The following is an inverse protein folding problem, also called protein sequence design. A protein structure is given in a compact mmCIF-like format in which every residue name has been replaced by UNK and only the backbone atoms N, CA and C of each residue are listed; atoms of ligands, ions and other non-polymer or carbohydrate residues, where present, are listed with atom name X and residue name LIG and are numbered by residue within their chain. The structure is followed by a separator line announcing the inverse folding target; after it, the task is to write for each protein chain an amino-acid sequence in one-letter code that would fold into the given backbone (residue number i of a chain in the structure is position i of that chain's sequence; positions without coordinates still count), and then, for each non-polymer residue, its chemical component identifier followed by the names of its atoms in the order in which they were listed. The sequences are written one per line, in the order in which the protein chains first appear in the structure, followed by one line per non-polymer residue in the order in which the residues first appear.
data_IF_975774925451
#
_entry.id   IF_975774925451
#
_cell.length_a   1.000
_cell.length_b   1.000
_cell.length_c   1.000
_cell.angle_alpha   90.00
_cell.angle_beta   90.00
_cell.angle_gamma   90.00
#
_symmetry.space_group_name_H-M   'P 1'
#
loop_
_entity.id
_entity.type
_entity.pdbx_description
1 polymer ?
#
# COMPACT_ATOMS: atom_id res chain seq x y z
N UNK A 1 46.17 -22.14 15.06
CA UNK A 1 45.58 -22.26 13.82
C UNK A 1 44.62 -23.64 13.85
N UNK A 2 43.24 -23.19 13.59
CA UNK A 2 42.75 -22.25 13.48
C UNK A 2 41.34 -22.48 14.23
N UNK A 3 40.45 -21.61 14.96
CA UNK A 3 39.28 -20.92 15.56
C UNK A 3 37.97 -21.14 14.68
N UNK A 4 37.20 -22.92 14.84
CA UNK A 4 35.96 -22.83 14.51
C UNK A 4 35.21 -21.91 15.28
N UNK A 5 35.37 -20.30 14.80
CA UNK A 5 34.18 -19.68 15.47
C UNK A 5 32.75 -19.67 15.26
N UNK A 6 31.87 -19.66 16.20
CA UNK A 6 30.07 -20.20 16.31
C UNK A 6 29.87 -19.64 14.68
N UNK A 7 28.40 -20.25 14.35
CA UNK A 7 27.53 -19.33 13.72
C UNK A 7 26.87 -18.71 14.86
N UNK A 8 26.87 -17.39 15.05
CA UNK A 8 25.31 -16.99 15.51
C UNK A 8 24.39 -16.53 14.25
N UNK A 9 23.46 -16.80 14.02
CA UNK A 9 22.27 -16.39 13.34
C UNK A 9 22.43 -14.63 13.16
N UNK A 10 22.40 -14.15 12.23
CA UNK A 10 21.77 -12.75 12.22
C UNK A 10 20.78 -12.87 12.03
N UNK A 11 20.16 -12.26 12.92
CA UNK A 11 18.60 -11.16 12.56
C UNK A 11 18.81 -10.24 11.52
N UNK A 12 18.08 -10.34 10.10
CA UNK A 12 18.00 -8.71 9.53
C UNK A 12 17.66 -7.90 10.26
N UNK A 13 18.26 -7.30 10.49
CA UNK A 13 17.85 -5.88 10.91
C UNK A 13 18.61 -4.49 9.31
N UNK A 14 17.73 -4.90 8.56
CA UNK A 14 17.50 -3.40 7.48
C UNK A 14 16.46 -2.29 7.89
N UNK A 15 16.72 -1.97 8.73
CA UNK A 15 16.00 -0.04 8.39
C UNK A 15 16.98 1.09 9.25
N UNK A 16 17.85 0.96 9.24
CA UNK A 16 18.54 1.93 10.06
C UNK A 16 19.50 2.46 9.05
N UNK A 17 19.65 3.57 8.55
CA UNK A 17 20.20 4.76 8.10
C UNK A 17 20.30 5.63 7.57
N UNK A 18 18.56 6.13 7.30
CA UNK A 18 18.02 6.90 6.99
C UNK A 18 17.42 8.80 7.52
N UNK A 19 17.92 8.69 8.94
CA UNK A 19 17.34 9.84 9.82
C UNK A 19 18.08 10.90 10.02
N UNK A 20 19.41 10.66 9.56
CA UNK A 20 20.53 12.09 10.07
C UNK A 20 20.61 12.75 8.30
N UNK A 21 20.33 12.44 7.72
CA UNK A 21 20.72 13.23 6.32
C UNK A 21 19.29 14.04 6.25
N UNK A 22 18.61 13.89 6.26
CA UNK A 22 16.89 14.36 6.47
C UNK A 22 16.75 15.79 7.21
N UNK A 23 17.86 15.93 8.34
CA UNK A 23 17.69 17.39 9.25
C UNK A 23 18.80 18.38 8.50
N UNK A 24 19.08 17.55 7.62
CA UNK A 24 20.36 19.24 7.38
C UNK A 24 20.02 19.46 5.57
N UNK A 25 19.00 19.27 5.39
CA UNK A 25 17.97 19.07 4.12
C UNK A 25 17.18 20.38 4.60
N UNK A 26 16.22 20.48 5.25
CA UNK A 26 15.30 21.04 6.09
C UNK A 26 15.61 22.94 6.32
N UNK A 27 16.89 22.78 7.26
CA UNK A 27 17.77 24.10 7.39
C UNK A 27 18.19 24.99 6.18
N UNK A 28 18.20 24.72 4.96
CA UNK A 28 18.36 25.33 3.26
C UNK A 28 16.91 25.85 3.22
N UNK A 29 15.44 25.36 3.39
CA UNK A 29 14.33 25.60 2.38
C UNK A 29 13.70 26.41 3.07
N UNK A 30 14.56 27.33 3.89
CA UNK A 30 13.38 29.36 4.70
C UNK A 30 14.27 30.14 3.97
N UNK A 31 14.80 30.18 2.82
CA UNK A 31 15.71 31.14 2.39
C UNK A 31 14.56 31.81 0.60
N UNK A 32 14.11 31.14 0.10
CA UNK A 32 13.45 31.30 -1.38
C UNK A 32 11.97 31.26 -0.99
N UNK A 33 11.48 32.81 -0.45
CA UNK A 33 10.38 33.02 -0.92
C UNK A 33 10.49 34.22 -0.44
N UNK A 34 10.41 35.12 -1.99
CA UNK A 34 10.26 36.39 -2.29
C UNK A 34 10.16 36.64 -3.46
N UNK A 35 9.31 37.05 -3.91
CA UNK A 35 8.45 38.36 -5.71
C UNK A 35 8.43 36.91 -6.42
N UNK A 36 7.41 36.75 -7.08
CA UNK A 36 6.08 38.23 -7.71
C UNK A 36 4.91 37.44 -8.30
N UNK A 37 3.78 37.76 -8.60
CA UNK A 37 2.88 38.13 -9.74
C UNK A 37 2.71 36.39 -10.57
N UNK A 38 1.87 36.50 -11.10
CA UNK A 38 0.60 35.64 -12.27
C UNK A 38 1.47 35.81 -13.24
N UNK A 39 1.54 34.29 -14.12
CA UNK A 39 0.11 34.61 -15.40
C UNK A 39 0.69 34.00 -16.83
N UNK A 40 -0.70 33.32 -17.63
CA UNK A 40 -0.12 33.15 -18.72
C UNK A 40 0.40 31.46 -19.59
N UNK A 41 0.03 31.13 -20.18
CA UNK A 41 0.48 29.79 -21.25
C UNK A 41 1.54 30.24 -21.89
N UNK A 42 2.85 29.42 -21.80
CA UNK A 42 3.73 29.50 -22.37
C UNK A 42 4.23 27.89 -22.74
N UNK A 43 3.50 27.27 -23.67
CA UNK A 43 4.25 25.74 -24.23
C UNK A 43 5.29 26.50 -25.35
N UNK A 44 7.10 26.49 -24.23
CA UNK A 44 8.15 27.45 -24.68
C UNK A 44 9.06 26.34 -24.70
N UNK A 45 9.39 25.86 -25.96
CA UNK A 45 10.76 24.50 -26.37
C UNK A 45 11.80 24.20 -24.77
N UNK A 46 11.01 23.07 -24.57
CA UNK A 46 12.40 22.51 -23.40
C UNK A 46 13.45 22.66 -23.84
N UNK A 47 14.27 23.05 -23.61
CA UNK A 47 15.63 22.85 -24.35
C UNK A 47 16.07 21.45 -23.45
N UNK A 48 15.87 20.57 -23.89
CA UNK A 48 16.41 19.24 -23.99
C UNK A 48 17.71 19.27 -22.99
N UNK A 49 17.99 18.95 -22.34
CA UNK A 49 19.14 19.22 -21.04
C UNK A 49 19.87 17.88 -20.79
N UNK A 50 20.82 17.66 -21.67
CA UNK A 50 21.33 15.87 -20.50
C UNK A 50 21.84 16.35 -19.17
N UNK A 51 21.22 15.02 -18.21
CA UNK A 51 21.83 15.67 -17.11
C UNK A 51 22.17 14.10 -16.61
N UNK A 52 22.63 14.12 -15.55
CA UNK A 52 22.77 12.45 -15.01
C UNK A 52 22.71 12.20 -13.87
N UNK A 53 22.00 11.11 -14.18
CA UNK A 53 21.53 9.98 -12.87
C UNK A 53 22.37 8.78 -12.27
N UNK A 54 21.93 8.70 -11.24
CA UNK A 54 22.71 7.01 -10.87
C UNK A 54 21.31 6.20 -10.49
N UNK A 55 21.23 5.03 -11.05
CA UNK A 55 20.27 3.89 -11.05
C UNK A 55 21.20 2.59 -9.90
N UNK A 56 20.27 2.43 -9.20
CA UNK A 56 20.89 1.32 -8.38
C UNK A 56 19.84 0.30 -8.53
N UNK A 57 20.59 -1.36 -8.80
CA UNK A 57 19.61 -2.39 -8.54
C UNK A 57 19.56 -2.77 -7.36
N UNK A 58 18.56 -4.13 -7.36
CA UNK A 58 18.79 -4.72 -6.07
C UNK A 58 19.43 -5.53 -5.36
N UNK A 59 20.29 -5.37 -6.08
CA UNK A 59 21.84 -6.57 -6.18
C UNK A 59 22.92 -5.38 -5.65
N UNK A 60 22.20 -3.94 -5.78
CA UNK A 60 23.72 -2.97 -5.33
C UNK A 60 23.80 -2.37 -6.39
N UNK A 61 23.74 -3.06 -7.72
CA UNK A 61 24.68 -2.47 -8.85
C UNK A 61 24.19 -1.12 -9.37
N UNK A 62 25.47 -0.27 -9.58
CA UNK A 62 25.50 0.94 -10.01
C UNK A 62 25.58 1.66 -11.69
N UNK A 63 24.18 2.19 -12.09
CA UNK A 63 24.68 2.76 -13.14
C UNK A 63 24.52 3.81 -13.37
N UNK A 64 25.52 4.60 -14.30
CA UNK A 64 25.35 5.61 -14.12
C UNK A 64 25.04 6.29 -15.64
N UNK A 65 23.59 7.09 -16.14
CA UNK A 65 23.01 7.44 -17.40
C UNK A 65 22.77 8.73 -17.96
N UNK A 66 23.16 8.89 -18.50
CA UNK A 66 22.70 9.83 -19.17
C UNK A 66 21.07 10.21 -19.49
N UNK A 67 20.60 11.04 -18.88
CA UNK A 67 19.17 11.37 -18.79
C UNK A 67 18.43 12.36 -20.05
N UNK A 68 18.06 12.55 -20.84
CA UNK A 68 17.38 13.80 -21.89
C UNK A 68 16.34 13.94 -20.59
N UNK A 69 16.65 15.28 -20.14
CA UNK A 69 15.13 15.99 -19.28
C UNK A 69 15.02 17.27 -19.89
N UNK A 70 13.69 17.87 -19.39
CA UNK A 70 12.32 17.05 -18.61
C UNK A 70 12.16 15.58 -19.49
N UNK A 71 11.76 14.62 -19.01
CA UNK A 71 11.24 13.36 -19.70
C UNK A 71 9.93 12.75 -18.69
N UNK A 72 9.64 11.88 -19.38
CA UNK A 72 8.26 11.16 -18.35
C UNK A 72 9.34 9.93 -17.50
N UNK A 73 8.68 9.36 -16.68
CA UNK A 73 8.98 8.48 -16.61
C UNK A 73 9.53 6.87 -17.62
N UNK A 74 7.95 7.10 -18.38
CA UNK A 74 7.99 6.09 -19.67
C UNK A 74 9.57 6.34 -20.23
N UNK A 75 9.55 7.43 -20.56
CA UNK A 75 10.41 7.66 -21.58
C UNK A 75 11.67 8.01 -21.06
N UNK A 76 12.11 7.66 -19.82
CA UNK A 76 13.16 6.84 -19.01
C UNK A 76 13.63 5.60 -19.31
N UNK A 77 12.58 4.96 -18.54
CA UNK A 77 12.47 3.45 -18.75
C UNK A 77 12.86 3.27 -20.41
N UNK A 78 12.40 3.62 -21.33
CA UNK A 78 12.69 3.35 -22.83
C UNK A 78 14.24 3.59 -23.13
N UNK A 79 14.90 4.80 -22.84
CA UNK A 79 15.86 5.45 -22.56
C UNK A 79 17.04 4.40 -22.23
N UNK A 80 16.62 3.37 -21.49
CA UNK A 80 17.46 2.40 -20.24
C UNK A 80 17.90 1.14 -20.21
N UNK A 81 17.20 0.58 -21.20
CA UNK A 81 16.14 -0.69 -21.70
C UNK A 81 17.72 -0.99 -22.73
N UNK A 82 18.22 -0.63 -23.15
CA UNK A 82 19.60 -0.87 -23.48
C UNK A 82 20.85 -1.15 -22.73
N UNK A 83 20.65 -0.49 -21.68
CA UNK A 83 21.70 0.32 -20.61
C UNK A 83 21.90 -0.91 -19.15
N UNK A 84 20.35 -1.16 -18.36
CA UNK A 84 19.85 -1.39 -17.70
C UNK A 84 19.55 -3.23 -17.88
N UNK A 85 19.50 -3.92 -17.05
CA UNK A 85 19.13 -5.56 -17.34
C UNK A 85 17.76 -5.98 -17.18
N UNK A 86 17.22 -4.66 -17.61
CA UNK A 86 15.71 -4.88 -17.56
C UNK A 86 14.77 -4.66 -18.19
N UNK A 87 13.77 -4.77 -18.85
CA UNK A 87 13.34 -4.62 -20.32
C UNK A 87 11.99 -3.13 -19.48
N UNK A 88 11.88 -2.07 -20.46
CA UNK A 88 10.76 -1.14 -19.83
C UNK A 88 9.94 -1.45 -19.24
N UNK A 89 9.53 -2.82 -19.52
CA UNK A 89 8.27 -2.62 -18.54
C UNK A 89 8.11 -3.37 -17.27
N UNK A 90 9.41 -4.12 -17.47
CA UNK A 90 9.73 -4.82 -16.08
C UNK A 90 10.47 -3.46 -15.15
N UNK A 91 10.90 -2.65 -15.23
CA UNK A 91 11.44 -1.46 -14.54
C UNK A 91 10.80 -0.59 -13.70
N UNK A 92 11.00 -0.59 -12.89
CA UNK A 92 9.77 0.18 -11.50
C UNK A 92 11.20 1.12 -10.57
N UNK A 93 10.61 1.98 -11.03
CA UNK A 93 11.63 3.37 -10.26
C UNK A 93 11.11 3.80 -9.20
N UNK A 94 12.50 3.82 -7.63
CA UNK A 94 11.86 4.40 -6.39
C UNK A 94 12.47 5.34 -5.76
N UNK A 95 12.12 6.46 -5.64
CA UNK A 95 13.09 7.28 -5.13
C UNK A 95 12.21 7.89 -3.80
N UNK A 96 13.14 7.79 -2.63
CA UNK A 96 12.38 8.49 -1.58
C UNK A 96 11.64 7.63 -1.10
N UNK A 97 12.04 6.86 -1.37
CA UNK A 97 10.69 5.72 -0.54
C UNK A 97 9.54 5.80 -1.57
N UNK A 98 9.23 6.57 -2.62
CA UNK A 98 8.22 6.34 -3.37
C UNK A 98 8.22 5.74 -4.69
N UNK A 99 7.38 4.97 -5.44
CA UNK A 99 7.42 3.86 -6.59
C UNK A 99 6.91 5.97 -7.75
N UNK A 100 7.43 5.81 -8.59
CA UNK A 100 7.54 6.95 -9.47
C UNK A 100 6.15 6.08 -10.79
N UNK A 101 5.08 6.89 -10.98
CA UNK A 101 4.33 6.61 -11.83
C UNK A 101 4.80 7.28 -13.57
N UNK A 102 4.12 6.56 -14.11
CA UNK A 102 4.71 6.00 -15.79
C UNK A 102 4.68 7.81 -16.45
N UNK A 103 3.65 8.55 -16.01
CA UNK A 103 2.84 10.00 -16.39
C UNK A 103 3.71 11.47 -15.46
N UNK A 104 4.63 10.53 -14.84
CA UNK A 104 5.28 11.51 -13.66
C UNK A 104 6.24 12.29 -14.75
N UNK A 105 6.46 13.23 -14.47
CA UNK A 105 7.57 13.88 -15.41
C UNK A 105 8.99 13.90 -13.94
N UNK A 106 9.89 13.43 -14.95
CA UNK A 106 11.02 12.93 -13.54
C UNK A 106 12.10 13.75 -13.98
N UNK A 107 12.75 14.99 -12.77
CA UNK A 107 14.07 15.42 -13.30
C UNK A 107 14.62 14.85 -11.96
N UNK A 108 15.73 14.02 -12.59
CA UNK A 108 16.88 13.97 -11.68
C UNK A 108 17.62 15.21 -10.58
N UNK A 109 17.73 15.27 -9.49
CA UNK A 109 18.83 16.30 -8.83
C UNK A 109 20.04 15.51 -8.34
N UNK A 110 20.89 16.53 -8.31
CA UNK A 110 22.45 15.82 -8.07
C UNK A 110 22.31 15.20 -6.28
N UNK A 111 22.69 13.81 -6.56
CA UNK A 111 23.14 13.14 -5.70
C UNK A 111 21.53 12.54 -4.99
N UNK A 112 20.29 12.49 -5.82
CA UNK A 112 19.27 11.56 -5.54
C UNK A 112 19.52 10.39 -6.09
N UNK A 113 19.39 9.34 -4.98
CA UNK A 113 19.33 7.68 -5.40
C UNK A 113 17.75 7.68 -6.43
N UNK A 114 18.26 6.75 -7.16
CA UNK A 114 16.82 6.08 -7.88
C UNK A 114 17.06 4.58 -7.64
N UNK A 115 16.52 4.33 -7.10
CA UNK A 115 16.41 2.24 -7.23
C UNK A 115 15.45 1.50 -8.93
N UNK A 116 16.09 1.03 -9.56
CA UNK A 116 15.43 0.34 -10.15
C UNK A 116 15.01 -1.20 -9.72
N UNK A 117 14.17 -1.91 -9.90
CA UNK A 117 13.45 -3.01 -9.49
C UNK A 117 13.06 -3.56 -10.55
N UNK A 118 13.28 -5.29 -11.24
CA UNK A 118 11.88 -5.58 -11.49
C UNK A 118 10.60 -5.64 -10.62
N UNK A 119 9.80 -5.93 -10.95
CA UNK A 119 8.41 -6.85 -9.91
C UNK A 119 8.56 -7.96 -11.29
N UNK A 120 9.55 -8.63 -10.91
CA UNK A 120 9.54 -10.37 -11.07
C UNK A 120 7.92 -10.58 -10.46
N UNK A 121 7.01 -10.71 -11.44
CA UNK A 121 5.79 -10.97 -11.50
C UNK A 121 5.74 -13.13 -11.74
N UNK A 122 6.89 -13.34 -11.96
CA UNK A 122 7.48 -14.57 -12.26
C UNK A 122 7.92 -15.25 -10.59
N UNK A 123 8.90 -14.53 -9.66
CA UNK A 123 9.06 -14.98 -8.39
C UNK A 123 7.68 -14.61 -8.20
N UNK A 124 6.95 -16.22 -7.73
CA UNK A 124 5.66 -16.07 -6.80
C UNK A 124 5.86 -14.67 -5.47
N UNK A 125 5.40 -13.70 -5.89
CA UNK A 125 5.22 -13.03 -4.25
C UNK A 125 4.83 -14.11 -3.44
N UNK A 126 5.38 -14.74 -2.37
CA UNK A 126 4.67 -15.65 -1.86
C UNK A 126 3.32 -15.39 -1.12
N UNK A 127 2.68 -16.09 -2.03
CA UNK A 127 1.41 -16.25 -1.87
C UNK A 127 1.52 -16.70 -0.67
N UNK A 128 1.42 -15.87 0.66
CA UNK A 128 1.03 -16.66 1.99
C UNK A 128 0.20 -17.43 1.53
N UNK A 129 0.09 -18.76 1.08
CA UNK A 129 -0.15 -19.97 1.49
C UNK A 129 -0.82 -20.16 2.50
N UNK A 130 -1.86 -19.48 2.79
CA UNK A 130 -2.60 -20.00 4.49
C UNK A 130 -2.69 -21.23 4.04
N UNK A 131 -2.09 -22.37 4.22
CA UNK A 131 -2.24 -23.86 4.13
C UNK A 131 -3.36 -24.05 5.82
N UNK A 132 -4.51 -22.86 5.75
CA UNK A 132 -5.25 -23.27 7.06
C UNK A 132 -6.23 -23.08 6.67
N UNK A 133 -7.28 -23.76 6.28
CA UNK A 133 -8.85 -23.54 6.67
C UNK A 133 -9.36 -22.26 6.93
N UNK A 134 -9.59 -21.36 7.04
CA UNK A 134 -10.08 -20.39 7.72
C UNK A 134 -11.64 -20.22 8.06
N UNK A 135 -11.36 -21.17 9.43
CA UNK A 135 -12.67 -21.53 9.87
C UNK A 135 -14.55 -20.44 9.92
N UNK A 136 -15.03 -20.12 9.62
CA UNK A 136 -16.32 -19.23 9.55
C UNK A 136 -17.29 -19.55 10.86
N UNK A 137 -16.82 -20.15 11.06
CA UNK A 137 -18.50 -20.51 12.13
C UNK A 137 -17.34 -19.88 14.08
N UNK A 138 -16.31 -19.74 13.29
CA UNK A 138 -15.08 -18.62 14.33
C UNK A 138 -15.52 -17.11 14.41
N UNK A 139 -16.05 -16.74 15.11
CA UNK A 139 -16.15 -15.40 15.57
C UNK A 139 -14.71 -14.84 16.48
N UNK A 140 -14.78 -13.40 15.39
CA UNK A 140 -13.11 -12.28 16.31
C UNK A 140 -13.02 -12.77 17.53
N UNK A 141 -11.79 -13.28 18.31
CA UNK A 141 -11.53 -13.63 19.17
C UNK A 141 -11.37 -11.77 19.82
N UNK A 142 -11.39 -11.71 21.14
CA UNK A 142 -10.97 -10.13 21.83
C UNK A 142 -9.57 -9.65 21.85
N UNK A 143 -8.76 -10.89 21.04
CA UNK A 143 -7.12 -9.99 20.49
C UNK A 143 -7.88 -9.48 19.02
N UNK A 144 -8.30 -9.91 18.62
CA UNK A 144 -8.09 -10.03 17.08
C UNK A 144 -9.06 -8.67 16.86
N UNK A 145 -10.68 -8.23 17.22
CA UNK A 145 -10.74 -7.46 17.84
C UNK A 145 -10.54 -5.98 18.15
N UNK A 146 -9.49 -6.32 18.91
CA UNK A 146 -8.05 -5.23 19.22
C UNK A 146 -7.45 -4.70 18.25
N UNK A 147 -6.76 -5.89 17.40
CA UNK A 147 -6.27 -5.52 16.35
C UNK A 147 -6.59 -5.08 15.56
N UNK A 148 -7.73 -5.63 14.84
CA UNK A 148 -8.86 -4.97 13.87
C UNK A 148 -9.28 -3.45 14.41
N UNK A 149 -9.39 -2.78 15.33
CA UNK A 149 -9.46 -1.75 15.48
C UNK A 149 -8.51 -1.28 15.47
N UNK A 150 -7.16 -1.44 16.01
CA UNK A 150 -5.71 -0.58 16.05
C UNK A 150 -5.48 -0.52 14.34
N UNK A 151 -5.62 -1.08 13.27
CA UNK A 151 -5.06 -1.54 12.14
C UNK A 151 -6.16 0.00 11.54
N UNK A 152 -7.71 -0.47 12.07
CA UNK A 152 -8.73 0.10 11.15
C UNK A 152 -8.32 2.05 11.74
N UNK A 153 -8.67 2.30 12.61
CA UNK A 153 -8.62 3.73 13.61
C UNK A 153 -6.86 3.58 12.98
N UNK A 154 -5.69 3.46 12.61
CA UNK A 154 -4.39 4.00 12.66
C UNK A 154 -4.39 4.51 11.07
N UNK A 155 -5.26 3.30 10.34
CA UNK A 155 -5.47 3.56 8.47
C UNK A 155 -6.56 5.03 8.90
N UNK A 156 -7.77 5.30 9.49
CA UNK A 156 -8.38 6.18 9.32
C UNK A 156 -7.84 7.44 9.48
N UNK A 157 -6.63 7.45 10.79
CA UNK A 157 -6.66 8.81 11.57
C UNK A 157 -5.27 9.01 11.27
N UNK A 158 -4.33 8.61 11.17
CA UNK A 158 -2.73 8.68 10.87
C UNK A 158 -2.50 9.30 9.28
N UNK A 159 -1.56 10.34 9.50
CA UNK A 159 -1.19 11.27 8.52
C UNK A 159 -0.35 9.61 7.76
N UNK A 160 0.46 9.86 6.57
CA UNK A 160 1.18 9.23 5.79
C UNK A 160 2.29 8.98 6.87
N UNK A 161 3.14 10.32 6.91
CA UNK A 161 4.40 10.10 7.89
C UNK A 161 4.14 9.14 9.06
N UNK A 162 2.70 9.32 10.07
CA UNK A 162 2.45 8.86 11.17
C UNK A 162 2.32 7.43 10.94
N UNK A 163 1.44 7.03 9.61
CA UNK A 163 1.65 5.37 8.99
C UNK A 163 2.77 4.60 9.34
N UNK A 164 3.98 5.37 8.82
CA UNK A 164 5.27 4.79 8.54
C UNK A 164 5.99 4.73 9.77
N UNK A 165 5.98 5.60 10.90
CA UNK A 165 6.06 4.24 12.33
C UNK A 165 5.07 4.20 13.06
N UNK A 166 3.97 3.51 12.30
CA UNK A 166 3.31 2.04 12.64
C UNK A 166 3.57 1.00 11.66
N UNK A 167 4.25 1.09 10.85
CA UNK A 167 4.04 -0.03 9.61
C UNK A 167 4.77 -0.85 10.34
N UNK A 168 5.43 -1.73 11.20
CA UNK A 168 5.87 -2.90 11.65
C UNK A 168 4.61 -3.21 12.87
N UNK A 169 4.37 -2.06 13.70
CA UNK A 169 2.90 -2.85 14.18
C UNK A 169 1.41 -2.93 13.94
N UNK A 170 1.33 -2.10 12.40
CA UNK A 170 0.11 -2.67 11.65
C UNK A 170 0.26 -3.70 10.98
N UNK A 171 1.81 -4.19 10.34
CA UNK A 171 1.98 -5.64 10.05
C UNK A 171 1.69 -6.54 10.97
N UNK A 172 2.59 -6.67 11.84
CA UNK A 172 2.47 -7.45 13.08
C UNK A 172 0.37 -7.71 13.50
N UNK A 173 0.08 -6.58 13.58
CA UNK A 173 -1.58 -6.72 13.72
C UNK A 173 -2.11 -7.41 12.80
N UNK A 174 -1.79 -7.59 11.12
CA UNK A 174 -2.41 -7.96 10.32
C UNK A 174 -2.15 -9.51 10.14
N UNK A 175 -0.94 -9.56 10.56
CA UNK A 175 -0.32 -11.27 10.59
C UNK A 175 -1.35 -12.02 11.62
N UNK A 176 -1.41 -11.28 12.96
CA UNK A 176 -2.51 -11.99 14.30
C UNK A 176 -3.58 -12.09 13.85
N UNK A 177 -4.35 -11.39 12.67
CA UNK A 177 -5.43 -11.50 12.28
C UNK A 177 -5.77 -12.19 11.07
N UNK A 178 -4.64 -12.74 10.27
CA UNK A 178 -5.07 -13.00 8.85
C UNK A 178 -5.68 -14.50 8.99
N UNK A 179 -5.61 -15.18 10.31
CA UNK A 179 -5.91 -16.28 10.51
C UNK A 179 -7.72 -16.58 10.49
N UNK A 180 -7.94 -14.91 10.85
CA UNK A 180 -9.83 -14.92 10.70
C UNK A 180 -10.25 -15.16 9.41
N UNK A 181 -11.14 -15.67 9.02
CA UNK A 181 -11.91 -15.38 8.18
C UNK A 181 -12.38 -14.36 7.57
N UNK A 182 -12.50 -13.66 6.30
CA UNK A 182 -12.53 -12.37 5.81
C UNK A 182 -13.87 -12.12 6.05
N UNK A 183 -15.35 -12.76 5.70
CA UNK A 183 -16.41 -12.54 6.24
C UNK A 183 -16.51 -11.83 7.85
N UNK A 184 -15.96 -12.63 8.54
CA UNK A 184 -15.83 -12.42 10.04
C UNK A 184 -15.33 -10.91 10.66
N UNK A 185 -13.56 -10.59 9.85
CA UNK A 185 -13.39 -9.47 9.70
C UNK A 185 -14.20 -8.50 9.18
N UNK A 186 -14.97 -8.74 7.86
CA UNK A 186 -16.02 -7.43 7.41
C UNK A 186 -16.86 -7.30 8.80
N UNK A 187 -17.88 -8.55 9.03
CA UNK A 187 -19.03 -8.81 10.34
C UNK A 187 -18.48 -7.64 11.41
N UNK A 188 -16.99 -8.08 12.03
CA UNK A 188 -16.76 -7.19 13.32
C UNK A 188 -16.72 -5.98 12.84
N UNK A 189 -16.19 -5.68 11.66
CA UNK A 189 -15.76 -3.63 11.10
C UNK A 189 -17.59 -3.52 11.15
N UNK A 190 -18.03 -3.96 10.51
CA UNK A 190 -19.56 -3.54 10.44
C UNK A 190 -20.74 -3.30 11.25
N UNK A 191 -20.15 -4.56 12.25
CA UNK A 191 -21.32 -4.35 13.96
C UNK A 191 -21.03 -3.44 14.87
N UNK A 192 -19.97 -2.63 14.71
CA UNK A 192 -19.32 -1.81 15.45
C UNK A 192 -19.04 -0.13 15.54
N UNK A 193 -19.99 0.75 15.33
CA UNK A 193 -19.95 1.62 14.92
C UNK A 193 -18.94 3.22 14.78
N UNK A 194 -17.91 2.67 15.65
CA UNK A 194 -16.52 3.21 15.66
C UNK A 194 -16.11 2.62 14.89
N UNK A 195 -15.70 1.35 14.40
CA UNK A 195 -14.75 0.46 13.03
C UNK A 195 -16.09 1.22 11.96
N UNK A 196 -17.28 1.03 12.09
CA UNK A 196 -17.71 1.89 10.19
C UNK A 196 -17.56 2.92 9.94
N UNK A 197 -16.86 4.31 10.89
CA UNK A 197 -16.58 5.37 10.53
C UNK A 197 -15.07 5.41 10.30
N UNK A 198 -14.24 4.04 10.48
CA UNK A 198 -13.27 4.07 10.16
C UNK A 198 -12.51 3.31 8.89
N UNK A 199 -13.64 2.40 8.36
CA UNK A 199 -13.90 2.12 7.35
C UNK A 199 -14.41 3.24 6.43
N UNK A 200 -14.82 4.05 6.30
CA UNK A 200 -15.54 4.72 6.04
C UNK A 200 -14.91 6.27 5.67
N UNK A 201 -13.90 6.37 6.87
CA UNK A 201 -12.67 7.57 6.55
C UNK A 201 -11.62 6.76 5.58
N UNK A 202 -11.03 5.64 5.86
CA UNK A 202 -10.04 5.09 4.98
C UNK A 202 -10.36 5.33 3.58
N UNK A 203 -11.81 5.01 3.49
CA UNK A 203 -12.56 5.25 2.17
C UNK A 203 -12.03 6.53 1.22
N UNK A 204 -12.53 7.55 2.35
CA UNK A 204 -12.46 8.60 1.74
C UNK A 204 -11.09 9.63 1.38
N UNK A 205 -10.45 8.73 2.21
CA UNK A 205 -8.64 9.03 2.19
C UNK A 205 -8.01 8.60 0.76
N UNK A 206 -8.88 7.46 0.17
CA UNK A 206 -8.73 7.47 -1.18
C UNK A 206 -6.91 7.16 -1.47
N UNK A 207 -6.41 7.13 -2.57
CA UNK A 207 -5.03 7.14 -2.90
C UNK A 207 -4.18 5.70 -2.40
N UNK A 208 -2.77 6.01 -2.48
CA UNK A 208 -2.47 4.49 -1.95
C UNK A 208 -2.79 4.25 -0.16
N UNK A 209 -3.70 4.50 0.61
CA UNK A 209 -4.30 4.10 1.58
C UNK A 209 -5.57 3.37 1.48
N UNK A 210 -6.39 3.44 0.89
CA UNK A 210 -7.60 2.90 0.19
C UNK A 210 -7.20 1.44 -0.58
N UNK A 211 -6.25 1.66 -1.11
CA UNK A 211 -5.62 1.10 -2.53
C UNK A 211 -4.57 -0.33 -1.87
N UNK A 212 -3.66 -0.40 -0.42
CA UNK A 212 -3.44 -1.07 -0.19
C UNK A 212 -4.57 -1.85 0.81
N UNK A 213 -5.32 -0.88 1.68
CA UNK A 213 -5.96 -1.56 2.46
C UNK A 213 -7.19 -2.90 1.21
N UNK A 214 -7.44 -2.24 0.19
CA UNK A 214 -8.47 -3.14 -0.16
C UNK A 214 -7.81 -4.01 -0.89
N UNK A 215 -6.51 -4.16 -1.22
CA UNK A 215 -5.85 -5.17 -1.71
C UNK A 215 -5.41 -6.35 -1.38
N UNK A 216 -5.22 -5.90 0.51
CA UNK A 216 -5.16 -7.07 1.51
C UNK A 216 -6.27 -7.86 1.96
N UNK A 217 -7.79 -7.03 1.95
CA UNK A 217 -8.99 -7.55 2.11
C UNK A 217 -9.61 -8.39 0.41
N UNK A 218 -9.40 -7.73 -0.24
CA UNK A 218 -9.24 -8.70 -1.78
C UNK A 218 -8.43 -10.01 -2.17
N UNK A 219 -7.33 -10.18 -1.49
CA UNK A 219 -6.03 -10.95 -1.44
C UNK A 219 -7.84 -11.99 -0.57
N UNK A 220 -7.57 -12.08 0.55
CA UNK A 220 -8.00 -13.11 1.42
C UNK A 220 -9.62 -13.27 0.97
N UNK A 221 -10.20 -12.99 0.58
CA UNK A 221 -11.58 -12.90 -0.35
C UNK A 221 -11.46 -13.94 -1.15
N UNK A 222 -10.48 -13.55 -2.18
CA UNK A 222 -9.76 -14.46 -3.07
C UNK A 222 -9.37 -15.90 -2.99
N UNK A 223 -7.99 -15.76 -1.88
CA UNK A 223 -8.23 -17.17 -1.13
C UNK A 223 -9.52 -18.07 -0.57
N UNK A 224 -10.04 -17.50 -0.17
CA UNK A 224 -11.11 -18.33 0.27
C UNK A 224 -12.08 -18.60 -0.61
N UNK A 225 -12.70 -17.63 -1.84
CA UNK A 225 -12.77 -18.24 -2.85
C UNK A 225 -12.64 -19.54 -3.74
N UNK A 226 -11.41 -18.98 -4.11
CA UNK A 226 -10.91 -20.37 -5.02
C UNK A 226 -10.44 -21.72 -4.16
N UNK A 227 -10.93 -21.75 -2.76
CA UNK A 227 -11.34 -22.87 -2.21
C UNK A 227 -12.45 -23.35 -2.21
N UNK A 228 -13.77 -22.35 -2.47
CA UNK A 228 -14.94 -22.38 -1.97
C UNK A 228 -15.84 -22.76 -0.77
N UNK A 229 -14.52 -22.09 0.35
CA UNK A 229 -14.87 -21.11 1.62
C UNK A 229 -15.52 -19.94 1.69
N UNK A 230 -16.69 -19.95 0.56
CA UNK A 230 -17.37 -18.59 0.37
C UNK A 230 -18.92 -18.85 0.36
N UNK A 231 -19.80 -19.96 1.25
CA UNK A 231 -20.99 -21.07 0.89
C UNK A 231 -22.02 -19.82 0.72
N UNK A 232 -23.02 -20.10 -0.10
CA UNK A 232 -23.98 -19.06 0.00
C UNK A 232 -24.81 -18.82 1.56
N UNK A 233 -24.79 -20.02 2.17
CA UNK A 233 -25.14 -20.26 3.91
C UNK A 233 -24.24 -18.82 4.46
N UNK A 234 -23.07 -18.96 4.37
CA UNK A 234 -22.82 -18.22 4.63
C UNK A 234 -22.54 -16.71 4.63
N UNK A 235 -22.56 -16.37 3.11
CA UNK A 235 -23.06 -15.05 2.61
C UNK A 235 -24.50 -14.53 3.28
N UNK A 236 -25.49 -15.56 3.50
CA UNK A 236 -26.47 -15.06 4.05
C UNK A 236 -26.48 -14.66 5.18
N UNK A 237 -25.54 -16.15 5.87
CA UNK A 237 -25.35 -15.57 7.26
C UNK A 237 -24.40 -14.11 8.08
N UNK A 238 -23.86 -13.70 6.91
CA UNK A 238 -23.02 -12.71 6.96
C UNK A 238 -24.17 -11.46 7.06
N UNK A 239 -25.19 -11.88 5.65
CA UNK A 239 -25.82 -9.93 5.23
C UNK A 239 -26.99 -10.16 6.70
N UNK A 240 -27.21 -11.01 7.37
CA UNK A 240 -28.35 -10.97 8.34
C UNK A 240 -27.59 -10.33 9.38
N UNK A 241 -25.77 -11.17 9.90
CA UNK A 241 -25.33 -10.10 10.89
C UNK A 241 -25.56 -8.42 10.77
N UNK A 242 -25.22 -8.29 9.33
CA UNK A 242 -24.60 -6.62 9.50
C UNK A 242 -25.73 -5.89 8.78
N UNK A 243 -26.95 -6.25 9.06
CA UNK A 243 -28.49 -6.20 8.54
C UNK A 243 -28.07 -5.31 7.37
N UNK A 244 -27.96 -5.93 5.96
CA UNK A 244 -27.60 -5.74 4.54
C UNK A 244 -28.67 -6.30 3.64
N UNK A 245 -29.61 -6.22 2.90
CA UNK A 245 -30.39 -6.82 2.18
C UNK A 245 -29.43 -7.80 1.16
N UNK A 246 -29.26 -9.02 1.22
CA UNK A 246 -28.56 -10.03 0.56
C UNK A 246 -28.21 -9.39 -0.89
N UNK A 247 -29.42 -9.53 -2.06
CA UNK A 247 -29.70 -8.99 -3.46
C UNK A 247 -28.72 -8.03 -3.73
N UNK A 248 -27.76 -6.99 -2.70
CA UNK A 248 -27.19 -6.03 -2.88
C UNK A 248 -25.59 -6.35 -2.91
N UNK A 249 -25.24 -7.48 -2.17
CA UNK A 249 -24.10 -8.15 -2.47
C UNK A 249 -23.43 -9.21 -2.97
N UNK A 250 -24.53 -10.41 -2.55
CA UNK A 250 -24.18 -11.55 -3.71
C UNK A 250 -23.55 -11.82 -4.66
N UNK A 251 -24.61 -10.52 -5.88
CA UNK A 251 -23.98 -10.93 -7.06
C UNK A 251 -22.55 -10.38 -7.17
N UNK A 252 -22.29 -9.69 -6.47
CA UNK A 252 -21.01 -9.02 -6.54
C UNK A 252 -19.51 -9.86 -5.53
N UNK A 253 -20.23 -11.12 -5.01
CA UNK A 253 -19.99 -11.86 -4.02
C UNK A 253 -19.17 -13.09 -5.55
N UNK A 254 -20.32 -13.32 -5.85
CA UNK A 254 -20.25 -14.38 -6.79
C UNK A 254 -19.79 -13.98 -8.63
N UNK A 255 -19.64 -12.93 -8.27
CA UNK A 255 -18.83 -12.65 -9.68
C UNK A 255 -17.19 -11.99 -9.06
N UNK A 256 -16.81 -11.98 -8.20
CA UNK A 256 -15.60 -11.78 -7.34
C UNK A 256 -15.18 -10.17 -7.39
N UNK A 257 -16.04 -9.17 -7.25
CA UNK A 257 -16.28 -8.16 -7.65
C UNK A 257 -16.05 -7.88 -6.27
N UNK A 258 -14.70 -7.66 -5.44
CA UNK A 258 -14.47 -7.40 -4.43
C UNK A 258 -14.80 -6.02 -3.80
N UNK A 259 -13.78 -5.51 -5.14
CA UNK A 259 -14.24 -3.36 -4.05
C UNK A 259 -15.14 -3.48 -4.00
N UNK A 260 -15.76 -3.52 -5.20
CA UNK A 260 -17.28 -3.34 -5.11
C UNK A 260 -18.27 -3.33 -3.90
N UNK A 261 -18.03 -5.06 -3.60
CA UNK A 261 -18.71 -5.38 -2.49
C UNK A 261 -18.37 -4.91 -1.42
N UNK A 262 -17.09 -4.22 -1.14
CA UNK A 262 -16.60 -3.41 0.08
C UNK A 262 -17.42 -2.46 0.15
N UNK A 263 -17.25 -1.28 -0.92
CA UNK A 263 -18.08 -0.47 -1.54
C UNK A 263 -19.52 -0.33 -0.76
N UNK A 264 -20.42 -1.52 -1.50
CA UNK A 264 -21.51 -1.90 -1.05
C UNK A 264 -21.81 -1.95 0.63
N UNK A 265 -20.97 -2.16 1.17
CA UNK A 265 -21.15 -2.85 3.08
C UNK A 265 -20.68 -1.18 3.08
N UNK A 266 -19.93 -0.42 2.72
CA UNK A 266 -19.96 1.07 2.93
C UNK A 266 -20.84 2.06 2.39
N UNK A 267 -21.88 2.28 1.90
CA UNK A 267 -23.08 2.70 1.57
C UNK A 267 -23.92 2.12 1.62
N UNK A 268 -24.41 1.03 1.74
CA UNK A 268 -25.84 0.50 2.27
C UNK A 268 -26.03 0.15 3.77
N UNK A 269 -25.03 -0.55 4.25
CA UNK A 269 -24.97 -0.26 6.05
C UNK A 269 -25.05 1.23 6.95
N UNK A 270 -25.99 1.33 7.39
CA UNK A 270 -26.40 2.50 8.01
C UNK A 270 -25.13 2.47 9.07
N UNK A 271 -25.22 3.60 9.47
CA UNK A 271 -24.57 4.47 10.68
C UNK A 271 -25.35 4.91 11.61
N UNK A 272 -25.42 3.98 12.95
CA UNK A 272 -26.35 4.22 13.96
C UNK A 272 -25.96 5.35 14.59
N UNK A 273 -26.48 7.09 15.23
CA UNK A 273 -26.03 8.27 16.15
C UNK A 273 -25.00 8.99 15.03
N UNK A 274 -24.41 9.76 15.91
CA UNK A 274 -23.34 11.14 15.76
C UNK A 274 -22.43 10.51 14.63
N UNK A 275 -22.29 10.03 13.46
CA UNK A 275 -21.13 9.62 12.63
C UNK A 275 -19.95 10.66 12.82
N UNK A 276 -20.63 11.91 13.19
CA UNK A 276 -19.02 12.30 12.73
C UNK A 276 -18.46 13.01 14.29
N UNK A 277 -18.97 12.05 15.32
CA UNK A 277 -17.74 11.88 16.42
C UNK A 277 -16.48 11.51 16.20
N UNK A 278 -16.45 10.79 15.78
CA UNK A 278 -15.42 9.57 14.61
C UNK A 278 -14.70 10.10 13.73
N UNK A 279 -15.41 10.97 13.16
CA UNK A 279 -14.37 11.80 11.83
C UNK A 279 -13.59 12.36 12.13
N UNK A 280 -12.77 12.60 13.61
CA UNK A 280 -11.56 13.17 13.62
C UNK A 280 -10.21 12.66 13.68
#
# INVERSE_FOLDING_TARGET
MDQLCKRIPLKACLFSSNVLNLLDSLTNRSVLMKKGVLGCFLINAVALSASQAVFYTEQGEEYLCDIQTPATVWEIKESLEDVLPFTKEEMLFITEGAFLCEEEYFLPFDGQKIWVTSLDFDQPVPKKTYAGYRNYDRKAAESEKKDLRFILKTLATKSIAGLLKYRSELEAAGDRIDKLHPLRFLETAFTDEELKAYMHNIRQRGGWIWGEFIKGIKGSLQDEADIGNLTDDMILDFSCQVEIDLSKIEGLIHREKWEDFIKALIIHIPRKGDSDRYDQ
#
